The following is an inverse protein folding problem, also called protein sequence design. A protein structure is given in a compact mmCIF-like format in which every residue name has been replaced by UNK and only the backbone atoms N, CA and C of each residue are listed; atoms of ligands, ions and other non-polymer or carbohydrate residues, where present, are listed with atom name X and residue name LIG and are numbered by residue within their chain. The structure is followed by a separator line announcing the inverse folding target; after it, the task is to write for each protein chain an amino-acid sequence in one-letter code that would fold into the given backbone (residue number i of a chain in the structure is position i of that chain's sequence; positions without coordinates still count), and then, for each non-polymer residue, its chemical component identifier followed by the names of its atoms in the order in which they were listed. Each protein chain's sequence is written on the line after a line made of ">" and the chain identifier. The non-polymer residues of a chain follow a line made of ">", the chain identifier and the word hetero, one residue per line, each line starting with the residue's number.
data_IF_726209177981
#
_entry.id   IF_726209177981
#
_cell.length_a   1.000
_cell.length_b   1.000
_cell.length_c   1.000
_cell.angle_alpha   90.00
_cell.angle_beta   90.00
_cell.angle_gamma   90.00
#
_symmetry.space_group_name_H-M   'P 1'
#
loop_
_entity.id
_entity.type
_entity.pdbx_description
1 polymer ?
#
# COMPACT_ATOMS: atom_id res chain seq x y z
N UNK A 1 11.20 -50.41 -21.71
CA UNK A 1 12.82 -49.85 -21.16
C UNK A 1 13.04 -48.80 -20.09
N UNK A 2 11.89 -47.92 -20.40
CA UNK A 2 11.37 -47.17 -19.42
C UNK A 2 11.34 -47.11 -17.98
N UNK A 3 10.31 -47.91 -17.70
CA UNK A 3 9.91 -48.34 -16.72
C UNK A 3 10.76 -49.77 -15.88
N UNK A 4 11.73 -50.38 -16.04
CA UNK A 4 13.08 -50.50 -16.13
C UNK A 4 13.85 -49.51 -15.15
N UNK A 5 13.83 -48.55 -15.78
CA UNK A 5 14.99 -47.69 -15.16
C UNK A 5 14.19 -46.44 -14.12
N UNK A 6 13.03 -46.47 -13.98
CA UNK A 6 12.39 -46.40 -12.84
C UNK A 6 12.38 -46.98 -11.53
N UNK A 7 12.10 -48.52 -12.05
CA UNK A 7 11.98 -49.32 -11.02
C UNK A 7 13.68 -49.70 -10.59
N UNK A 8 14.75 -49.05 -11.28
CA UNK A 8 16.23 -49.15 -10.87
C UNK A 8 16.52 -47.59 -9.63
N UNK A 9 16.00 -46.74 -10.14
CA UNK A 9 16.03 -45.58 -9.60
C UNK A 9 15.16 -45.47 -8.12
N UNK A 10 13.99 -46.01 -8.30
CA UNK A 10 13.02 -46.46 -6.96
C UNK A 10 13.96 -47.31 -5.34
N UNK A 11 14.76 -48.20 -6.23
CA UNK A 11 15.31 -49.01 -5.38
C UNK A 11 16.38 -48.18 -4.83
N UNK A 12 17.56 -48.01 -5.82
CA UNK A 12 18.28 -46.99 -5.34
C UNK A 12 17.88 -45.94 -4.18
N UNK A 13 16.97 -45.15 -4.24
CA UNK A 13 16.46 -44.00 -3.29
C UNK A 13 16.47 -44.87 -2.32
N UNK A 14 15.31 -46.04 -2.04
CA UNK A 14 15.29 -46.77 -0.86
C UNK A 14 16.09 -47.48 -0.02
N UNK A 15 17.50 -47.81 -1.19
CA UNK A 15 18.81 -48.16 -0.47
C UNK A 15 19.58 -47.71 0.15
N UNK A 16 19.09 -45.79 0.33
CA UNK A 16 19.93 -44.49 0.53
C UNK A 16 18.95 -43.70 1.57
N UNK A 17 17.82 -44.08 2.29
CA UNK A 17 16.87 -43.11 3.21
C UNK A 17 17.13 -41.90 3.77
N UNK A 18 18.68 -42.02 4.05
CA UNK A 18 18.92 -40.48 4.83
C UNK A 18 19.26 -39.46 3.75
N UNK A 19 20.50 -39.99 2.43
CA UNK A 19 20.65 -39.17 1.77
C UNK A 19 19.31 -38.75 0.60
N UNK A 20 18.20 -39.61 0.69
CA UNK A 20 17.20 -39.41 -0.38
C UNK A 20 16.46 -38.13 0.55
N UNK A 21 16.53 -38.27 1.67
CA UNK A 21 15.64 -37.68 2.84
C UNK A 21 16.03 -35.85 2.35
N UNK A 22 17.81 -36.01 3.15
CA UNK A 22 18.43 -34.88 2.45
C UNK A 22 18.24 -34.49 1.32
N UNK A 23 18.57 -34.82 0.25
CA UNK A 23 17.91 -34.43 -1.16
C UNK A 23 16.53 -33.53 -1.27
N UNK A 24 15.75 -34.39 -1.00
CA UNK A 24 13.96 -34.19 -0.83
C UNK A 24 14.44 -32.53 0.02
N UNK A 25 14.23 -32.61 1.15
CA UNK A 25 14.28 -31.38 1.79
C UNK A 25 15.19 -30.21 1.41
N UNK A 26 16.48 -30.60 0.80
CA UNK A 26 17.34 -29.32 0.01
C UNK A 26 16.64 -28.75 -1.10
N UNK A 27 15.81 -29.72 -2.13
CA UNK A 27 14.76 -29.45 -3.10
C UNK A 27 14.13 -28.83 -2.28
N UNK A 28 13.08 -29.53 -1.60
CA UNK A 28 11.66 -28.78 -1.14
C UNK A 28 12.17 -27.36 -0.41
N UNK A 29 13.00 -26.87 0.56
CA UNK A 29 13.57 -25.97 0.84
C UNK A 29 13.89 -24.89 -0.58
N UNK A 30 14.33 -24.88 -1.28
CA UNK A 30 14.98 -23.92 -2.25
C UNK A 30 13.73 -24.00 -3.57
N UNK A 31 12.50 -24.36 -3.51
CA UNK A 31 11.58 -24.53 -3.76
C UNK A 31 10.70 -23.61 -3.13
N UNK A 32 10.86 -23.63 -1.58
CA UNK A 32 9.67 -22.78 -0.82
C UNK A 32 9.63 -21.71 -1.16
N UNK A 33 11.36 -21.19 -0.80
CA UNK A 33 12.43 -19.74 -0.60
C UNK A 33 11.81 -19.24 -2.23
N UNK A 34 11.69 -19.95 -3.06
CA UNK A 34 12.00 -19.29 -4.74
C UNK A 34 10.62 -19.12 -4.44
N UNK A 35 9.34 -19.94 -4.60
CA UNK A 35 7.72 -19.58 -4.49
C UNK A 35 7.14 -18.52 -3.52
N UNK A 36 7.99 -18.49 -2.08
CA UNK A 36 7.95 -16.97 -1.49
C UNK A 36 8.32 -16.14 -2.32
N UNK A 37 9.38 -15.93 -2.27
CA UNK A 37 9.81 -14.56 -2.93
C UNK A 37 8.79 -14.27 -3.87
N UNK A 38 8.58 -15.16 -5.01
CA UNK A 38 7.62 -15.05 -6.52
C UNK A 38 6.30 -14.25 -5.85
N UNK A 39 5.74 -15.08 -4.80
CA UNK A 39 4.11 -14.83 -4.30
C UNK A 39 4.29 -13.29 -3.84
N UNK A 40 5.43 -13.03 -2.95
CA UNK A 40 5.58 -11.85 -2.78
C UNK A 40 5.77 -10.52 -3.74
N UNK A 41 6.93 -10.69 -4.77
CA UNK A 41 6.58 -10.21 -5.43
C UNK A 41 5.55 -9.48 -6.35
N UNK A 42 4.71 -10.94 -6.38
CA UNK A 42 3.56 -10.74 -7.45
C UNK A 42 2.41 -10.05 -6.36
N UNK A 43 2.56 -10.31 -5.26
CA UNK A 43 1.42 -9.08 -4.18
C UNK A 43 1.67 -7.96 -3.98
N UNK A 44 2.82 -7.58 -3.97
CA UNK A 44 3.23 -6.34 -4.04
C UNK A 44 3.90 -5.64 -5.45
N UNK A 45 3.35 -6.36 -6.67
CA UNK A 45 3.14 -5.73 -7.89
C UNK A 45 2.04 -5.83 -8.50
N UNK A 46 0.63 -6.38 -7.90
CA UNK A 46 -0.52 -6.04 -8.10
C UNK A 46 -1.04 -5.01 -8.29
N UNK A 47 -1.35 -4.64 -9.42
CA UNK A 47 -2.60 -3.53 -9.19
C UNK A 47 -3.57 -3.56 -7.94
N UNK A 48 -3.73 -2.51 -7.27
CA UNK A 48 -5.50 -3.12 -6.17
C UNK A 48 -6.35 -2.38 -6.81
N UNK A 49 -6.13 -1.80 -8.11
CA UNK A 49 -7.54 -1.28 -8.68
C UNK A 49 -8.23 -1.55 -10.22
N UNK A 50 -7.41 -3.09 -10.54
CA UNK A 50 -7.06 -3.06 -11.94
C UNK A 50 -8.36 -2.72 -13.09
N UNK A 51 -9.45 -2.33 -12.62
CA UNK A 51 -10.47 -1.97 -13.38
C UNK A 51 -10.48 -0.51 -13.18
N UNK A 52 -9.71 0.57 -12.41
CA UNK A 52 -9.51 1.77 -12.29
C UNK A 52 -8.46 2.38 -12.83
N UNK A 53 -7.25 1.72 -12.78
CA UNK A 53 -6.27 2.12 -13.22
C UNK A 53 -5.86 2.45 -14.31
N UNK A 54 -6.20 2.09 -15.56
CA UNK A 54 -6.51 2.99 -16.57
C UNK A 54 -6.94 4.76 -16.29
N UNK A 55 -7.70 5.07 -15.43
CA UNK A 55 -8.44 6.17 -14.60
C UNK A 55 -7.35 7.20 -14.12
N UNK A 56 -6.65 6.66 -13.68
CA UNK A 56 -5.65 7.25 -12.38
C UNK A 56 -4.61 7.46 -12.79
N UNK A 57 -4.44 8.62 -13.04
CA UNK A 57 -2.98 9.35 -13.47
C UNK A 57 -2.85 10.23 -11.93
N UNK A 58 -1.46 9.97 -12.13
CA UNK A 58 -0.46 10.78 -11.14
C UNK A 58 0.23 12.45 -12.01
N UNK A 59 -0.17 13.15 -11.57
CA UNK A 59 0.25 14.51 -11.55
C UNK A 59 1.48 15.18 -11.21
N UNK A 60 1.93 15.18 -12.20
CA UNK A 60 4.13 15.39 -11.88
C UNK A 60 4.32 16.44 -12.25
N UNK A 61 4.76 17.75 -11.80
CA UNK A 61 5.22 19.09 -12.27
C UNK A 61 6.52 19.00 -12.10
N UNK A 62 7.45 19.51 -13.36
CA UNK A 62 8.71 20.21 -12.75
C UNK A 62 8.57 21.61 -12.64
N UNK A 63 8.26 21.62 -10.81
CA UNK A 63 8.37 23.04 -10.37
C UNK A 63 9.85 23.42 -9.94
N UNK A 64 10.60 22.83 -10.12
CA UNK A 64 12.19 22.85 -9.18
C UNK A 64 12.97 24.07 -10.36
N UNK A 65 14.26 23.95 -9.77
CA UNK A 65 15.09 24.62 -10.25
C UNK A 65 15.47 24.29 -11.97
N UNK A 66 15.53 25.15 -12.39
CA UNK A 66 16.18 24.80 -14.19
C UNK A 66 17.51 24.84 -14.25
N UNK A 67 18.00 24.78 -13.40
CA UNK A 67 19.46 24.97 -13.69
C UNK A 67 19.87 23.66 -12.83
N UNK A 68 19.15 23.12 -12.03
CA UNK A 68 19.29 22.30 -11.01
C UNK A 68 18.76 21.15 -10.96
N UNK A 69 18.57 19.87 -11.23
CA UNK A 69 17.78 18.49 -11.46
C UNK A 69 17.28 18.40 -9.82
N UNK A 70 16.33 17.64 -9.42
CA UNK A 70 16.31 17.66 -8.31
C UNK A 70 16.74 16.00 -8.12
N UNK A 71 16.52 15.33 -8.69
CA UNK A 71 17.12 13.59 -8.67
C UNK A 71 18.32 13.61 -9.88
N UNK A 72 19.40 13.24 -9.50
CA UNK A 72 20.54 13.16 -10.55
C UNK A 72 20.42 12.75 -11.55
N UNK A 73 18.98 11.44 -11.68
CA UNK A 73 18.43 10.86 -12.58
C UNK A 73 17.48 12.05 -14.01
N UNK A 74 17.51 13.29 -12.96
CA UNK A 74 16.67 14.23 -13.83
C UNK A 74 15.31 13.86 -14.31
N UNK A 75 14.80 13.19 -12.99
CA UNK A 75 13.43 12.94 -12.84
C UNK A 75 12.69 14.31 -12.19
N UNK A 76 11.54 14.94 -12.51
CA UNK A 76 10.83 15.73 -11.51
C UNK A 76 10.83 14.81 -10.30
N UNK A 77 10.63 16.36 -9.09
CA UNK A 77 10.10 15.78 -8.00
C UNK A 77 8.86 15.03 -8.09
N UNK A 78 8.81 13.89 -7.46
CA UNK A 78 8.28 13.24 -6.60
C UNK A 78 6.32 13.92 -6.13
N UNK A 79 6.89 15.04 -5.87
CA UNK A 79 5.41 15.80 -5.08
C UNK A 79 5.30 17.01 -5.59
N UNK A 80 4.11 17.54 -6.05
CA UNK A 80 3.95 19.03 -6.55
C UNK A 80 3.84 19.72 -4.79
N UNK A 81 3.59 21.34 -5.18
CA UNK A 81 4.21 22.41 -4.03
C UNK A 81 2.67 22.38 -3.42
N UNK A 82 2.17 22.45 -2.25
CA UNK A 82 0.73 23.42 -1.68
C UNK A 82 0.10 24.07 -2.77
N UNK A 83 0.94 25.14 -3.19
CA UNK A 83 0.39 26.06 -4.41
C UNK A 83 0.02 25.67 -5.40
N UNK A 84 0.76 24.37 -6.22
CA UNK A 84 0.49 23.97 -7.59
C UNK A 84 -0.85 22.99 -7.12
N UNK A 85 -0.97 22.06 -6.47
CA UNK A 85 -1.99 21.23 -5.83
C UNK A 85 -3.48 21.69 -5.67
N UNK A 86 -2.97 22.84 -5.31
CA UNK A 86 -4.46 24.31 -4.64
C UNK A 86 -4.79 24.50 -6.60
N UNK A 87 -3.70 24.53 -7.44
CA UNK A 87 -4.06 25.61 -8.62
C UNK A 87 -4.76 24.21 -9.55
N UNK A 88 -3.97 23.39 -9.73
CA UNK A 88 -4.72 22.02 -10.03
C UNK A 88 -6.07 21.95 -9.48
N UNK A 89 -6.20 21.86 -8.68
CA UNK A 89 -7.91 21.74 -8.05
C UNK A 89 -8.83 22.36 -8.47
N UNK A 90 -8.31 23.73 -8.49
CA UNK A 90 -9.61 24.59 -8.61
C UNK A 90 -9.48 24.66 -10.11
N UNK A 91 -8.81 24.14 -11.09
CA UNK A 91 -8.71 24.51 -12.42
C UNK A 91 -9.76 23.28 -12.91
N UNK A 92 -10.39 22.43 -12.14
CA UNK A 92 -11.22 21.57 -12.13
C UNK A 92 -10.80 20.50 -13.55
N UNK A 93 -9.91 20.39 -13.89
CA UNK A 93 -10.47 19.50 -15.43
C UNK A 93 -10.54 18.11 -15.50
N UNK A 94 -10.34 17.40 -14.52
CA UNK A 94 -10.77 16.02 -14.02
C UNK A 94 -12.10 15.99 -13.64
N UNK A 95 -12.48 14.43 -14.22
CA UNK A 95 -13.87 14.39 -13.22
C UNK A 95 -14.08 14.14 -11.96
N UNK A 96 -12.94 13.62 -11.15
CA UNK A 96 -12.73 13.27 -9.77
C UNK A 96 -11.09 13.95 -9.88
N UNK A 97 -10.65 14.47 -8.61
CA UNK A 97 -9.98 14.94 -8.58
C UNK A 97 -9.11 15.19 -6.88
N UNK A 98 -7.68 14.44 -6.61
CA UNK A 98 -7.30 14.32 -4.97
C UNK A 98 -6.24 14.94 -5.26
N UNK A 99 -6.09 16.18 -4.07
CA UNK A 99 -4.37 16.39 -4.16
C UNK A 99 -4.39 15.53 -2.55
N UNK A 100 -2.83 15.15 -2.15
CA UNK A 100 -2.64 14.55 -1.14
C UNK A 100 -1.38 14.93 -0.75
N UNK A 101 -1.33 15.49 0.58
CA UNK A 101 -0.17 15.71 1.27
C UNK A 101 0.21 14.92 2.72
N UNK A 102 1.01 14.34 2.79
CA UNK A 102 1.56 13.36 4.01
C UNK A 102 2.09 14.22 5.57
N UNK A 103 1.29 14.04 6.40
CA UNK A 103 1.34 14.43 7.63
C UNK A 103 1.72 13.63 8.45
N UNK A 104 2.43 14.06 10.02
CA UNK A 104 2.72 13.65 10.54
C UNK A 104 1.98 13.92 12.12
N UNK A 105 1.15 13.38 12.62
CA UNK A 105 0.46 13.63 13.86
C UNK A 105 0.81 13.08 15.27
N UNK A 106 1.11 13.94 16.11
CA UNK A 106 1.28 13.36 17.21
C UNK A 106 0.11 13.01 17.88
N UNK A 107 -0.03 11.77 18.57
CA UNK A 107 -1.11 11.52 19.03
C UNK A 107 -1.17 11.22 20.46
N UNK A 108 -1.83 12.06 21.07
CA UNK A 108 -2.42 11.74 23.08
C UNK A 108 -3.56 10.64 23.11
N UNK A 109 -3.19 9.49 23.43
CA UNK A 109 -4.58 8.92 24.15
C UNK A 109 -4.83 9.10 25.18
N UNK A 110 -6.48 9.36 25.10
CA UNK A 110 -7.24 9.11 27.13
C UNK A 110 -6.44 8.31 27.84
N UNK A 111 -6.74 6.61 27.37
CA UNK A 111 -6.32 5.90 27.87
C UNK A 111 -4.40 6.00 28.00
N UNK A 112 -4.11 6.28 29.95
CA UNK A 112 -3.41 6.59 30.17
C UNK A 112 -1.91 5.26 29.85
N UNK A 113 -2.66 4.08 29.67
CA UNK A 113 -1.49 2.45 29.32
C UNK A 113 -1.23 2.71 27.83
N UNK A 114 -1.62 3.73 27.04
CA UNK A 114 -0.95 3.74 25.37
C UNK A 114 -0.63 5.24 25.40
N UNK A 115 0.81 5.05 25.74
CA UNK A 115 2.13 6.16 25.36
C UNK A 115 1.75 6.69 24.15
N UNK A 116 1.93 8.09 24.20
CA UNK A 116 2.08 9.24 23.14
C UNK A 116 2.63 8.30 21.70
N UNK A 117 2.43 8.73 20.35
CA UNK A 117 2.67 8.32 19.00
C UNK A 117 2.78 8.68 18.34
N UNK A 118 3.58 9.03 17.55
CA UNK A 118 3.15 9.57 15.86
C UNK A 118 2.66 8.92 15.34
N UNK A 119 1.57 9.03 14.54
CA UNK A 119 1.00 8.90 13.64
C UNK A 119 1.17 9.48 12.44
N UNK A 120 1.59 8.40 10.90
CA UNK A 120 1.72 9.26 9.67
C UNK A 120 0.11 9.48 9.09
N UNK A 121 0.02 10.30 8.44
CA UNK A 121 -1.77 9.99 8.06
C UNK A 121 -1.45 10.96 6.77
N UNK A 122 -2.10 11.27 6.05
CA UNK A 122 -2.70 11.90 4.27
C UNK A 122 -4.12 13.04 4.77
N UNK A 123 -3.65 13.88 4.28
CA UNK A 123 -4.76 15.20 4.13
C UNK A 123 -4.98 15.12 2.84
N UNK A 124 -6.32 14.94 2.85
CA UNK A 124 -7.22 14.79 1.21
C UNK A 124 -8.25 15.45 1.19
N UNK A 125 -8.96 15.16 -0.41
CA UNK A 125 -10.28 15.45 -0.44
C UNK A 125 -11.26 14.19 -0.31
N UNK A 126 -12.69 14.99 -0.88
CA UNK A 126 -13.75 13.58 -0.39
C UNK A 126 -13.50 12.89 -1.64
N UNK A 127 -13.14 13.05 -3.29
CA UNK A 127 -12.97 12.59 -4.70
C UNK A 127 -11.39 11.08 -4.02
N UNK A 128 -10.75 11.26 -3.02
CA UNK A 128 -10.24 10.17 -3.20
C UNK A 128 -10.79 8.65 -2.70
N UNK A 129 -12.08 9.19 -2.15
CA UNK A 129 -13.17 7.70 -1.57
C UNK A 129 -13.67 7.09 -2.33
N UNK A 130 -13.69 7.85 -3.77
CA UNK A 130 -14.42 7.43 -4.79
C UNK A 130 -13.60 7.76 -6.04
N UNK A 131 -12.53 7.45 -5.79
CA UNK A 131 -11.38 7.26 -6.75
C UNK A 131 -10.38 6.29 -6.16
N UNK A 132 -10.49 5.51 -4.93
CA UNK A 132 -9.45 4.75 -4.28
C UNK A 132 -10.36 4.13 -3.96
N UNK A 133 -11.54 3.79 -3.18
CA UNK A 133 -12.18 2.64 -3.47
C UNK A 133 -11.69 1.76 -1.56
N UNK A 134 -11.34 2.73 -0.51
CA UNK A 134 -10.47 2.01 0.60
C UNK A 134 -11.92 1.34 1.31
N UNK A 135 -12.06 0.33 1.80
CA UNK A 135 -13.45 -0.48 2.20
C UNK A 135 -13.52 0.23 4.04
N UNK A 136 -14.59 0.36 4.32
CA UNK A 136 -14.78 1.04 5.51
C UNK A 136 -15.01 -0.35 6.67
N UNK A 137 -14.93 -0.41 7.60
CA UNK A 137 -15.19 -1.27 8.74
C UNK A 137 -16.01 -0.85 9.44
N UNK A 138 -16.18 1.04 9.77
CA UNK A 138 -17.36 1.47 10.45
C UNK A 138 -17.19 2.62 9.93
N UNK A 139 -18.83 3.50 9.46
CA UNK A 139 -19.10 4.55 9.42
C UNK A 139 -18.20 4.49 7.44
N UNK A 140 -18.42 5.34 6.60
CA UNK A 140 -18.04 5.99 5.83
C UNK A 140 -17.11 7.18 5.25
N UNK A 141 -16.90 7.21 3.82
CA UNK A 141 -16.25 8.62 3.14
C UNK A 141 -17.00 9.61 4.08
N UNK A 142 -16.24 10.92 3.91
CA UNK A 142 -17.09 12.49 4.18
C UNK A 142 -17.70 12.74 2.78
N UNK A 143 -17.97 13.88 2.49
CA UNK A 143 -18.38 14.37 0.93
C UNK A 143 -17.92 15.58 1.32
N UNK A 144 -17.82 16.59 -0.12
CA UNK A 144 -17.38 17.41 -0.53
C UNK A 144 -18.09 18.60 -0.09
N UNK A 145 -19.29 18.83 0.74
CA UNK A 145 -19.53 19.63 1.54
C UNK A 145 -18.71 20.25 2.96
N UNK A 146 -18.15 18.97 3.34
CA UNK A 146 -17.43 18.91 4.55
C UNK A 146 -16.23 19.17 4.27
N UNK A 147 -15.61 18.64 2.67
CA UNK A 147 -14.21 19.74 2.98
C UNK A 147 -14.98 21.24 2.09
N UNK A 148 -15.76 21.94 1.52
CA UNK A 148 -15.76 23.34 1.62
C UNK A 148 -15.96 23.92 2.79
N UNK A 149 -16.89 22.95 3.45
CA UNK A 149 -16.87 23.76 5.43
C UNK A 149 -16.00 23.34 5.79
N UNK A 150 -14.55 22.95 5.43
CA UNK A 150 -13.66 22.30 6.43
C UNK A 150 -13.77 21.81 7.61
N UNK A 151 -14.69 20.74 7.29
CA UNK A 151 -15.34 19.80 8.92
C UNK A 151 -13.73 19.67 9.19
N UNK A 152 -13.85 19.16 10.71
CA UNK A 152 -13.01 18.24 11.16
C UNK A 152 -12.91 16.97 11.55
N UNK A 153 -12.88 16.21 10.30
CA UNK A 153 -13.15 15.13 9.98
C UNK A 153 -12.02 14.00 9.75
N UNK A 154 -11.93 13.05 10.54
CA UNK A 154 -10.65 11.66 10.01
C UNK A 154 -11.04 10.47 9.86
N UNK A 155 -10.31 10.08 9.08
CA UNK A 155 -10.48 8.23 8.85
C UNK A 155 -9.29 7.35 9.40
N UNK A 156 -9.69 6.53 10.57
CA UNK A 156 -8.54 5.80 11.46
C UNK A 156 -8.02 4.64 10.00
N UNK A 157 -6.97 4.20 10.39
CA UNK A 157 -6.66 2.72 9.58
C UNK A 157 -7.57 1.86 11.05
N UNK A 158 -7.61 0.50 10.31
CA UNK A 158 -7.88 -0.67 11.47
C UNK A 158 -6.88 -0.66 12.51
N UNK A 159 -5.75 -0.90 12.41
CA UNK A 159 -4.64 -0.49 13.21
C UNK A 159 -4.58 0.63 13.91
N UNK A 160 -4.90 1.65 13.99
CA UNK A 160 -4.78 2.87 14.64
C UNK A 160 -5.93 2.63 15.16
N UNK A 161 -7.54 2.10 14.85
CA UNK A 161 -8.26 2.27 15.95
C UNK A 161 -8.73 0.72 16.99
N UNK A 162 -7.72 0.01 16.65
CA UNK A 162 -7.22 -1.11 17.63
C UNK A 162 -6.47 -0.94 18.55
N UNK A 163 -5.69 0.06 18.19
CA UNK A 163 -4.45 0.67 19.05
C UNK A 163 -5.03 2.18 20.17
N UNK A 164 -6.10 2.57 19.62
CA UNK A 164 -6.65 3.36 20.49
C UNK A 164 -7.97 3.14 21.43
N UNK A 165 -8.94 2.39 20.56
CA UNK A 165 -9.70 1.83 20.85
C UNK A 165 -10.35 0.84 21.26
N UNK A 166 -9.44 -0.24 21.09
CA UNK A 166 -10.03 -1.16 21.19
C UNK A 166 -10.66 -2.29 20.10
N UNK A 167 -10.64 -1.50 18.71
CA UNK A 167 -11.64 -1.66 17.40
C UNK A 167 -12.41 -1.75 17.88
N UNK A 168 -13.19 -0.85 18.21
CA UNK A 168 -14.89 -0.70 18.56
C UNK A 168 -15.15 0.89 17.64
N UNK A 169 -16.52 0.36 17.47
CA UNK A 169 -16.95 1.69 16.78
C UNK A 169 -17.29 2.77 17.05
N UNK A 170 -16.76 3.64 16.98
CA UNK A 170 -16.40 4.83 16.98
C UNK A 170 -16.75 6.33 16.57
N UNK A 171 -17.85 5.94 15.32
CA UNK A 171 -18.68 6.66 14.59
C UNK A 171 -19.06 7.42 15.36
N UNK A 172 -19.23 9.08 14.77
CA UNK A 172 -19.75 9.86 15.65
C UNK A 172 -19.35 11.17 16.29
#
# INVERSE_FOLDING_TARGET
>A
MFGYYIQLGLRSLRRNPVLTLLMVLGIGLGIAASMTTLTVMHLMGADPLPWKSDKLHYVQLDNWDVNNAYYDDGRPPDQVTYRDGQALMAAGKADKQAAMWKIALPIQPENPEVKPFNSLGRVTYADFFAMFEPPFAYGGPWDRKQDDEHARVIVLTKATNEKLFGGQDIVG
#
